data_IF_284312754416
#
_entry.id   IF_284312754416
#
_cell.length_a   1.000
_cell.length_b   1.000
_cell.length_c   1.000
_cell.angle_alpha   90.00
_cell.angle_beta   90.00
_cell.angle_gamma   90.00
#
_symmetry.space_group_name_H-M   'P 1'
#
loop_
_entity.id
_entity.type
_entity.pdbx_description
1 polymer ?
#
# COMPACT_ATOMS: atom_id res chain seq x y z
N UNK A 1 18.18 -2.27 4.66
CA UNK A 1 17.94 -0.60 5.14
C UNK A 1 16.67 -0.26 4.74
N UNK A 2 15.84 0.57 5.02
CA UNK A 2 15.21 1.47 4.86
C UNK A 2 15.49 2.69 4.01
N UNK A 3 14.82 2.93 3.11
CA UNK A 3 15.21 4.34 2.24
C UNK A 3 13.92 4.66 1.93
N UNK A 4 14.60 6.05 2.04
CA UNK A 4 13.01 7.36 1.48
C UNK A 4 12.20 6.99 0.43
N UNK A 5 11.50 6.44 0.37
CA UNK A 5 10.43 6.35 -1.19
C UNK A 5 11.02 7.15 -1.97
N UNK A 6 11.11 7.44 -3.31
CA UNK A 6 11.80 7.21 -4.70
C UNK A 6 10.49 8.26 -5.15
N UNK A 7 8.98 7.73 -5.10
CA UNK A 7 8.08 8.42 -5.36
C UNK A 7 7.56 9.84 -5.04
N UNK A 8 8.08 10.60 -4.02
CA UNK A 8 8.38 11.75 -3.20
C UNK A 8 8.65 12.49 -4.80
N UNK A 9 9.87 12.45 -5.24
CA UNK A 9 10.52 12.89 -6.10
C UNK A 9 9.61 13.74 -7.16
N UNK A 10 8.63 12.34 -7.15
CA UNK A 10 7.41 13.06 -8.39
C UNK A 10 6.49 14.05 -8.32
N UNK A 11 6.52 14.77 -6.77
CA UNK A 11 6.15 16.37 -6.55
C UNK A 11 4.48 15.76 -5.64
N UNK A 12 4.47 17.28 -5.24
CA UNK A 12 3.23 17.28 -4.53
C UNK A 12 2.16 17.30 -5.01
N UNK A 13 1.64 17.18 -6.81
CA UNK A 13 0.78 16.67 -6.87
C UNK A 13 0.47 14.48 -7.25
N UNK A 14 1.50 14.00 -6.50
CA UNK A 14 1.35 12.78 -6.16
C UNK A 14 0.92 12.47 -4.96
N UNK A 15 1.70 13.76 -3.90
CA UNK A 15 2.21 13.08 -2.54
C UNK A 15 1.45 13.76 -1.58
N UNK A 16 1.40 14.11 -0.62
CA UNK A 16 0.81 14.69 0.63
C UNK A 16 1.85 14.51 1.60
N UNK A 17 3.01 14.62 1.76
CA UNK A 17 3.75 14.75 3.62
C UNK A 17 2.69 14.87 4.61
N UNK A 18 2.52 13.88 5.84
CA UNK A 18 1.78 13.72 6.59
C UNK A 18 2.49 13.51 7.53
N UNK A 19 2.31 14.01 9.42
CA UNK A 19 3.09 13.36 10.22
C UNK A 19 1.74 12.52 10.99
N UNK A 20 1.88 11.04 11.11
CA UNK A 20 1.19 10.45 11.55
C UNK A 20 0.79 10.55 12.94
N UNK A 21 -0.81 10.56 12.63
CA UNK A 21 -0.91 10.50 14.24
C UNK A 21 -1.85 9.06 14.87
N UNK A 22 -0.83 8.46 15.53
CA UNK A 22 -0.64 7.26 15.63
C UNK A 22 -1.54 6.65 17.06
N UNK A 23 -2.11 5.79 17.11
CA UNK A 23 -3.19 4.98 17.74
C UNK A 23 -2.72 5.33 19.56
N UNK A 24 -3.35 5.54 20.53
CA UNK A 24 -3.25 5.50 21.97
C UNK A 24 -2.59 4.10 22.22
N UNK A 25 -1.69 4.06 22.94
CA UNK A 25 -1.10 2.90 23.72
C UNK A 25 -0.99 1.92 22.40
N UNK A 26 0.03 1.66 21.58
CA UNK A 26 0.22 0.96 20.55
C UNK A 26 1.26 -0.10 21.01
N UNK A 27 0.62 -1.46 21.22
CA UNK A 27 1.77 -2.38 21.16
C UNK A 27 2.15 -3.06 19.85
N UNK A 28 3.42 -3.49 20.26
CA UNK A 28 3.36 -4.44 18.51
C UNK A 28 3.41 -6.31 19.12
N UNK A 29 2.34 -6.72 18.54
CA UNK A 29 1.96 -7.68 18.55
C UNK A 29 2.72 -8.91 17.62
N UNK A 30 3.13 -8.84 16.27
CA UNK A 30 3.25 -9.34 15.54
C UNK A 30 4.53 -8.50 14.76
N UNK A 31 5.64 -9.80 14.00
CA UNK A 31 6.57 -8.95 13.40
C UNK A 31 6.67 -10.30 12.38
N UNK A 32 6.38 -10.55 10.93
CA UNK A 32 6.75 -11.19 10.23
C UNK A 32 8.39 -11.72 9.89
N UNK A 33 9.10 -11.90 10.50
CA UNK A 33 10.48 -12.28 10.52
C UNK A 33 10.98 -12.95 8.89
N UNK A 34 10.32 -13.62 8.52
CA UNK A 34 10.06 -14.16 7.43
C UNK A 34 10.17 -13.32 6.23
N UNK A 35 9.54 -12.69 6.15
CA UNK A 35 8.97 -11.80 5.30
C UNK A 35 9.96 -10.72 5.01
N UNK A 36 10.33 -9.94 6.80
CA UNK A 36 10.90 -8.98 6.82
C UNK A 36 12.79 -9.35 5.69
N UNK A 37 13.28 -10.64 5.84
CA UNK A 37 14.40 -11.01 5.46
C UNK A 37 14.28 -11.27 3.74
N UNK A 38 13.05 -11.43 3.23
CA UNK A 38 12.87 -11.54 2.21
C UNK A 38 13.02 -10.07 1.67
N UNK A 39 12.22 -9.59 2.62
CA UNK A 39 12.45 -7.75 1.58
C UNK A 39 13.61 -7.22 1.70
N UNK A 40 14.50 -7.84 2.64
CA UNK A 40 15.89 -7.14 3.04
C UNK A 40 15.82 -6.09 3.83
N UNK A 41 14.55 -6.65 5.02
CA UNK A 41 15.29 -6.02 6.50
C UNK A 41 15.38 -6.54 7.49
N UNK A 42 16.60 -6.20 8.35
CA UNK A 42 17.33 -6.70 9.41
C UNK A 42 16.80 -6.17 10.83
N UNK A 43 17.05 -6.92 11.98
CA UNK A 43 16.88 -6.67 12.74
C UNK A 43 16.58 -5.06 13.42
N UNK A 44 17.88 -4.48 12.68
CA UNK A 44 17.97 -3.24 13.27
C UNK A 44 16.74 -1.88 12.48
N UNK A 45 16.54 -2.51 11.09
CA UNK A 45 15.30 -1.99 10.20
C UNK A 45 14.45 -1.92 10.92
N UNK A 46 13.67 -3.51 11.75
CA UNK A 46 12.39 -3.31 12.24
C UNK A 46 11.79 -2.57 13.75
N UNK A 47 13.59 -2.76 14.29
CA UNK A 47 13.20 -1.72 15.84
C UNK A 47 13.55 -0.41 14.98
N UNK A 48 13.44 -0.04 14.03
CA UNK A 48 13.96 1.50 13.70
C UNK A 48 11.98 1.72 13.18
N UNK A 49 11.07 0.85 12.62
CA UNK A 49 9.68 1.26 12.30
C UNK A 49 9.40 0.97 13.62
N UNK A 50 9.29 0.26 14.46
CA UNK A 50 8.48 -0.05 15.55
C UNK A 50 9.01 1.57 16.58
N UNK A 51 10.04 1.57 16.76
CA UNK A 51 10.70 2.97 17.53
C UNK A 51 10.04 4.23 16.67
N UNK A 52 9.45 4.24 15.45
CA UNK A 52 9.08 4.74 14.85
C UNK A 52 7.20 5.00 15.41
N UNK A 53 6.71 3.73 14.89
CA UNK A 53 5.34 4.02 15.44
C UNK A 53 4.76 4.14 16.98
N UNK A 54 5.89 3.55 18.23
CA UNK A 54 5.49 3.63 19.42
C UNK A 54 6.60 4.33 20.29
N UNK A 55 7.27 5.16 19.51
CA UNK A 55 8.12 6.46 20.38
C UNK A 55 7.91 7.37 19.59
N UNK A 56 7.24 7.84 18.56
CA UNK A 56 7.46 8.70 17.45
C UNK A 56 8.56 9.21 16.99
N UNK A 57 9.92 8.44 17.15
CA UNK A 57 11.49 8.10 17.12
C UNK A 57 11.99 7.93 15.74
N UNK A 58 12.50 8.47 15.14
CA UNK A 58 12.88 8.56 13.55
C UNK A 58 12.73 9.59 12.53
N UNK A 59 13.00 10.79 12.78
CA UNK A 59 13.20 11.70 12.19
C UNK A 59 13.47 11.61 10.49
N UNK A 60 13.73 10.59 10.49
CA UNK A 60 14.63 9.89 8.91
C UNK A 60 13.39 9.81 7.70
N UNK A 61 12.53 9.12 8.42
CA UNK A 61 11.07 8.60 7.63
C UNK A 61 10.50 9.68 6.93
N UNK A 62 10.07 9.85 5.70
CA UNK A 62 9.09 11.29 5.30
C UNK A 62 7.58 10.28 4.97
N UNK A 63 6.83 10.11 5.64
CA UNK A 63 5.76 9.58 5.30
C UNK A 63 4.85 9.93 4.71
N UNK A 64 4.34 9.94 3.45
CA UNK A 64 3.08 10.94 2.98
C UNK A 64 1.92 9.72 2.58
N UNK A 65 0.95 10.54 2.39
CA UNK A 65 0.05 9.88 1.58
C UNK A 65 -0.20 10.14 0.12
N UNK A 66 -0.46 9.14 -0.63
CA UNK A 66 -0.76 9.58 -2.08
C UNK A 66 -1.85 9.90 -2.78
N UNK A 67 -1.89 10.51 -3.77
CA UNK A 67 -3.31 11.08 -4.73
C UNK A 67 -3.42 9.82 -5.69
N UNK A 68 -5.09 9.49 -5.39
CA UNK A 68 -5.28 8.73 -6.86
C UNK A 68 -6.79 9.04 -6.93
N UNK A 69 -7.65 8.55 -8.26
CA UNK A 69 -8.88 8.32 -8.62
C UNK A 69 -9.49 6.86 -8.20
N UNK A 70 -10.42 6.65 -8.60
CA UNK A 70 -10.79 5.18 -9.02
C UNK A 70 -11.94 4.87 -9.65
N UNK A 71 -12.53 4.10 -10.10
CA UNK A 71 -13.69 3.46 -10.11
C UNK A 71 -14.19 2.82 -9.18
N UNK A 72 -15.05 3.11 -8.31
CA UNK A 72 -15.62 2.30 -7.70
C UNK A 72 -17.30 1.89 -7.72
N UNK A 73 -17.29 0.73 -7.71
CA UNK A 73 -18.72 0.07 -7.95
C UNK A 73 -19.06 0.74 -9.13
N UNK A 74 -18.42 0.79 -10.15
CA UNK A 74 -18.68 1.49 -11.54
C UNK A 74 -18.71 2.54 -11.93
N UNK A 75 -18.93 3.97 -10.78
CA UNK A 75 -19.00 4.93 -10.34
C UNK A 75 -17.50 5.39 -10.34
N UNK A 76 -17.01 6.54 -11.16
CA UNK A 76 -15.35 7.33 -11.59
C UNK A 76 -15.72 8.62 -10.13
N UNK A 77 -14.85 8.34 -9.17
CA UNK A 77 -14.61 9.35 -8.11
C UNK A 77 -13.27 9.91 -8.37
N UNK A 78 -13.35 11.53 -8.62
CA UNK A 78 -12.67 11.82 -9.36
C UNK A 78 -11.07 12.21 -8.30
N UNK A 79 -11.06 12.11 -6.64
CA UNK A 79 -9.95 11.91 -6.06
C UNK A 79 -10.83 11.31 -5.00
N UNK A 80 -9.66 10.51 -4.58
CA UNK A 80 -9.80 9.36 -3.72
C UNK A 80 -8.40 9.63 -2.76
N UNK A 81 -7.03 8.46 -2.77
CA UNK A 81 -6.27 9.01 -1.81
C UNK A 81 -5.98 7.89 -0.85
N UNK A 82 -5.07 7.72 -0.21
CA UNK A 82 -4.73 6.75 0.96
C UNK A 82 -5.33 8.16 2.65
N UNK A 83 -6.32 7.60 2.51
CA UNK A 83 -7.57 8.38 3.59
C UNK A 83 -6.98 7.62 5.56
N UNK A 84 -6.61 6.72 4.97
CA UNK A 84 -6.21 5.91 6.33
C UNK A 84 -4.62 5.19 6.78
N UNK A 85 -4.06 5.67 5.50
CA UNK A 85 -2.67 4.75 5.44
C UNK A 85 -1.54 5.44 4.70
N UNK A 86 -0.06 5.45 4.97
CA UNK A 86 1.15 6.67 4.53
C UNK A 86 1.95 5.15 4.26
N UNK A 87 2.37 5.58 2.91
CA UNK A 87 3.95 5.12 2.63
C UNK A 87 5.07 5.90 3.25
N UNK A 88 6.00 4.91 4.04
CA UNK A 88 6.87 5.53 5.36
C UNK A 88 8.30 5.14 4.20
N UNK A 89 8.33 3.75 3.70
CA UNK A 89 9.45 4.54 3.16
C UNK A 89 9.56 2.95 1.84
N UNK A 90 10.64 2.43 1.45
CA UNK A 90 11.16 1.44 0.46
C UNK A 90 12.16 0.76 0.99
N UNK A 91 12.46 -0.67 0.87
CA UNK A 91 13.22 -1.54 1.06
C UNK A 91 13.52 -2.41 -0.41
N UNK A 92 14.66 -3.10 -0.24
CA UNK A 92 15.55 -3.95 -1.14
C UNK A 92 15.99 -4.85 -0.93
N UNK A 93 15.37 -5.58 -1.89
CA UNK A 93 15.95 -7.05 -1.72
C UNK A 93 16.85 -7.72 -3.13
N UNK A 94 17.90 -7.75 -3.33
CA UNK A 94 18.69 -8.14 -5.05
C UNK A 94 18.28 -6.85 -5.40
N UNK A 95 17.38 -6.53 -6.49
CA UNK A 95 17.08 -5.98 -7.66
C UNK A 95 15.48 -5.46 -7.42
N UNK A 96 14.86 -5.91 -6.63
CA UNK A 96 13.44 -5.96 -6.29
C UNK A 96 13.04 -4.65 -5.54
N UNK A 97 12.08 -3.81 -5.58
CA UNK A 97 11.67 -2.86 -4.77
C UNK A 97 10.27 -3.34 -3.92
N UNK A 98 10.32 -3.18 -2.71
CA UNK A 98 9.28 -3.31 -1.87
C UNK A 98 9.16 -1.67 -1.19
N UNK A 99 7.74 -1.45 -0.91
CA UNK A 99 7.24 -0.56 -0.42
C UNK A 99 6.49 -0.61 0.80
N UNK A 100 6.58 -0.07 1.77
CA UNK A 100 6.31 -0.33 3.03
C UNK A 100 5.30 1.04 3.44
N UNK A 101 3.92 0.46 3.63
CA UNK A 101 2.74 1.03 3.96
C UNK A 101 1.77 0.55 5.09
N UNK A 102 2.04 2.06 6.00
CA UNK A 102 1.12 2.11 7.47
C UNK A 102 0.20 2.01 7.35
N UNK A 103 -1.16 1.38 8.04
CA UNK A 103 -2.24 1.73 7.95
C UNK A 103 -2.81 1.81 9.23
N UNK A 104 -3.45 2.58 9.36
CA UNK A 104 -4.64 3.11 10.53
C UNK A 104 -3.33 4.48 11.91
N UNK A 105 -2.63 4.67 10.78
CA UNK A 105 -1.93 6.14 11.34
C UNK A 105 -2.45 7.60 11.46
N UNK A 106 -3.88 7.70 11.27
CA UNK A 106 -4.76 8.44 11.75
C UNK A 106 -4.65 9.41 10.39
N UNK A 107 -5.54 10.69 10.26
CA UNK A 107 -6.55 11.14 9.17
C UNK A 107 -5.05 11.96 7.97
N UNK A 108 -5.40 11.75 6.82
CA UNK A 108 -4.15 12.18 5.82
C UNK A 108 -5.64 13.39 5.24
N UNK A 109 -4.64 14.23 4.47
CA UNK A 109 -5.76 15.30 3.23
C UNK A 109 -6.79 14.48 3.03
N UNK A 110 -6.30 12.93 2.17
CA UNK A 110 -7.15 12.28 1.75
C UNK A 110 -8.52 11.37 2.58
N UNK A 111 -8.64 11.35 3.67
CA UNK A 111 -9.30 10.74 4.99
C UNK A 111 -10.54 11.22 4.66
N UNK A 112 -11.40 12.31 3.71
CA UNK A 112 -12.62 12.88 3.36
C UNK A 112 -12.99 13.06 5.05
N UNK A 113 -14.26 11.88 5.44
CA UNK A 113 -15.30 12.32 6.49
C UNK A 113 -14.96 10.87 7.72
N UNK A 114 -13.12 10.25 7.26
CA UNK A 114 -12.94 9.26 8.28
C UNK A 114 -12.45 9.09 9.24
N UNK A 115 -11.40 9.14 10.25
CA UNK A 115 -10.92 9.27 11.06
C UNK A 115 -9.53 8.89 10.80
N UNK A 116 -8.98 7.70 10.01
CA UNK A 116 -7.67 7.65 9.99
C UNK A 116 -7.45 6.23 10.51
N UNK A 117 -8.36 5.78 10.89
CA UNK A 117 -7.90 4.65 12.33
C UNK A 117 -8.38 3.10 11.31
N UNK A 118 -7.92 2.15 11.58
CA UNK A 118 -8.00 0.51 11.55
C UNK A 118 -8.29 0.07 12.44
N UNK A 119 -9.45 -0.92 12.77
CA UNK A 119 -10.31 -1.51 13.67
C UNK A 119 -9.78 -2.95 13.87
N UNK A 120 -9.08 -2.86 14.69
CA UNK A 120 -8.23 -4.28 15.43
C UNK A 120 -8.99 -5.53 14.75
N UNK A 121 -10.54 -5.92 14.33
CA UNK A 121 -11.09 -7.36 14.02
C UNK A 121 -10.71 -6.98 12.58
N UNK A 122 -10.52 -5.99 11.45
CA UNK A 122 -10.62 -5.56 10.36
C UNK A 122 -8.97 -5.81 10.12
N UNK A 123 -7.73 -5.70 10.79
CA UNK A 123 -6.73 -5.45 10.44
C UNK A 123 -6.09 -6.79 10.87
N UNK A 124 -6.53 -7.70 12.03
CA UNK A 124 -6.45 -9.46 11.84
C UNK A 124 -6.86 -10.22 10.37
N UNK A 125 -8.02 -9.64 10.04
CA UNK A 125 -8.73 -10.07 9.17
C UNK A 125 -7.85 -10.10 7.92
N UNK A 126 -7.55 -8.54 7.35
CA UNK A 126 -6.25 -8.53 6.61
C UNK A 126 -5.33 -9.12 6.56
N UNK A 127 -4.44 -9.67 7.80
CA UNK A 127 -2.96 -9.66 8.40
C UNK A 127 -2.99 -11.31 7.50
N UNK A 128 -4.59 -12.22 7.97
CA UNK A 128 -4.19 -13.68 7.75
C UNK A 128 -4.75 -13.79 6.59
N UNK A 129 -5.67 -12.82 6.03
CA UNK A 129 -5.96 -12.97 4.42
C UNK A 129 -4.94 -12.72 3.76
N UNK A 130 -3.84 -11.59 3.51
CA UNK A 130 -3.05 -11.68 2.98
C UNK A 130 -1.86 -12.53 2.80
N UNK A 131 -1.41 -13.67 4.04
CA UNK A 131 -0.88 -14.65 4.35
C UNK A 131 -1.26 -15.84 4.09
N UNK A 132 -2.18 -16.10 3.96
CA UNK A 132 -2.94 -17.06 3.60
C UNK A 132 -2.82 -17.20 1.91
N UNK A 133 -3.16 -16.10 1.48
CA UNK A 133 -2.95 -16.10 -0.15
C UNK A 133 -1.37 -16.10 -0.57
N UNK A 134 -0.65 -15.62 0.05
CA UNK A 134 0.63 -15.78 -0.19
C UNK A 134 1.03 -17.46 0.46
N UNK A 135 0.54 -18.15 1.49
CA UNK A 135 0.48 -19.49 1.13
C UNK A 135 -0.21 -20.39 0.43
N UNK A 136 -0.90 -19.74 -0.59
CA UNK A 136 -1.48 -20.57 -1.88
C UNK A 136 -0.89 -19.72 -3.30
N UNK A 137 0.04 -19.06 -2.91
CA UNK A 137 0.54 -18.73 -4.46
C UNK A 137 0.15 -17.63 -5.38
N UNK A 138 -1.00 -16.86 -4.34
CA UNK A 138 -1.64 -15.73 -5.06
C UNK A 138 -0.54 -14.58 -5.05
N UNK A 139 -0.56 -13.90 -5.57
CA UNK A 139 -0.06 -12.43 -5.69
C UNK A 139 -0.85 -11.53 -4.27
N UNK A 140 -0.15 -11.33 -3.91
CA UNK A 140 -0.64 -10.49 -3.01
C UNK A 140 0.22 -9.12 -2.05
N UNK A 141 -0.85 -8.35 -1.46
CA UNK A 141 0.40 -7.25 -0.27
C UNK A 141 0.54 -8.52 0.73
N UNK A 142 1.97 -8.42 1.16
CA UNK A 142 2.49 -9.09 2.73
C UNK A 142 2.37 -8.22 3.81
N UNK A 143 1.83 -8.80 5.13
CA UNK A 143 0.94 -8.24 6.47
C UNK A 143 2.86 -8.43 7.07
N UNK A 144 3.80 -7.41 7.64
CA UNK A 144 4.98 -7.46 8.24
C UNK A 144 5.02 -6.83 9.32
N UNK A 145 4.07 -6.02 10.23
CA UNK A 145 4.30 -6.13 11.23
C UNK A 145 2.54 -5.65 11.82
N UNK A 146 1.95 -6.07 13.08
CA UNK A 146 1.10 -5.72 13.48
C UNK A 146 1.08 -5.02 15.00
N UNK A 147 0.14 -4.15 15.38
CA UNK A 147 -0.29 -3.54 16.72
C UNK A 147 -1.39 -3.46 16.69
N UNK A 148 -1.78 -3.97 17.93
CA UNK A 148 -2.84 -3.49 18.72
C UNK A 148 -2.66 -2.31 19.71
N UNK A 149 -3.61 -1.66 19.97
CA UNK A 149 -4.12 -0.38 20.60
C UNK A 149 -5.37 -0.76 21.42
N UNK A 150 -5.31 0.13 22.65
CA UNK A 150 -6.40 0.56 23.67
C UNK A 150 -7.36 1.47 23.11
N UNK A 151 -7.50 2.38 22.08
CA UNK A 151 -8.23 3.30 21.84
C UNK A 151 -9.17 3.12 20.95
N UNK A 152 -10.32 3.52 21.71
CA UNK A 152 -11.63 2.87 20.90
C UNK A 152 -12.09 3.87 19.98
N UNK A 153 -12.33 3.68 19.22
CA UNK A 153 -12.73 3.71 17.87
C UNK A 153 -14.22 3.74 17.56
N UNK A 154 -14.85 4.96 17.39
CA UNK A 154 -16.96 4.85 16.95
C UNK A 154 -16.89 4.23 15.27
N UNK A 155 -17.64 3.18 15.53
CA UNK A 155 -18.13 2.19 14.47
C UNK A 155 -19.52 2.26 14.26
N UNK A 156 -20.34 0.96 14.10
CA UNK A 156 -21.39 1.07 14.36
C UNK A 156 -21.58 0.36 16.10
N UNK A 157 -20.77 0.24 16.50
CA UNK A 157 -19.82 -0.55 17.52
C UNK A 157 -18.39 0.21 18.43
N UNK A 158 -18.22 0.67 19.47
CA UNK A 158 -16.97 0.79 19.61
C UNK A 158 -16.48 -0.47 19.35
N UNK A 159 -15.60 -0.03 18.70
CA UNK A 159 -14.54 -0.85 17.94
C UNK A 159 -12.74 -0.19 18.79
N UNK A 160 -11.87 -1.04 19.09
CA UNK A 160 -10.61 -1.18 19.28
C UNK A 160 -9.49 -0.95 17.98
N UNK A 161 -8.80 -0.02 17.97
CA UNK A 161 -7.98 0.81 17.25
C UNK A 161 -6.62 -0.47 17.00
N UNK A 162 -6.23 -0.62 15.66
CA UNK A 162 -5.24 -1.48 15.34
C UNK A 162 -4.39 -0.56 14.13
N UNK A 163 -3.01 -0.83 14.16
CA UNK A 163 -2.13 -0.22 13.67
C UNK A 163 -1.53 -1.97 12.51
N UNK A 164 -1.33 -1.96 10.99
CA UNK A 164 -0.52 -2.99 10.47
C UNK A 164 0.55 -2.03 9.06
N UNK A 165 1.30 -2.66 9.59
CA UNK A 165 2.62 -2.45 8.50
C UNK A 165 2.68 -3.64 7.28
N UNK A 166 2.01 -3.23 5.69
CA UNK A 166 2.38 -4.25 5.15
C UNK A 166 3.00 -3.77 4.07
N UNK A 167 3.16 -4.73 2.99
CA UNK A 167 4.61 -4.01 1.90
C UNK A 167 4.08 -5.20 0.83
N UNK A 168 4.24 -4.68 -0.17
CA UNK A 168 4.04 -5.17 -1.68
C UNK A 168 5.41 -4.91 -2.57
N UNK A 169 5.28 -5.21 -4.04
CA UNK A 169 6.10 -4.50 -4.72
C UNK A 169 6.34 -3.40 -5.24
N UNK A 170 4.68 -2.92 -5.26
CA UNK A 170 4.31 -1.08 -5.34
C UNK A 170 2.90 -0.82 -4.85
N UNK A 171 3.19 0.57 -4.33
CA UNK A 171 1.52 1.05 -4.27
C UNK A 171 1.04 1.55 -4.60
N UNK A 172 1.67 1.74 -6.31
CA UNK A 172 0.93 2.42 -7.51
C UNK A 172 -0.26 1.56 -7.80
N UNK A 173 -1.49 2.18 -7.95
CA UNK A 173 -2.68 1.77 -7.85
C UNK A 173 -2.93 2.12 -9.72
N UNK A 174 -4.34 1.07 -10.00
CA UNK A 174 -5.24 1.91 -11.47
C UNK A 174 -5.19 3.18 -11.32
N UNK A 175 -5.85 3.40 -10.02
CA UNK A 175 -6.40 5.22 -9.71
C UNK A 175 -5.40 6.22 -9.73
N UNK A 176 -4.01 5.76 -9.74
CA UNK A 176 -3.10 7.06 -10.18
C UNK A 176 -2.91 7.28 -11.51
N UNK A 177 -3.02 6.55 -12.47
CA UNK A 177 -2.83 6.47 -13.60
C UNK A 177 -4.43 7.23 -13.99
N UNK A 178 -5.33 6.87 -13.43
CA UNK A 178 -7.09 7.52 -13.56
C UNK A 178 -6.52 8.89 -13.06
N UNK A 179 -5.92 9.90 -12.14
CA UNK A 179 -6.34 10.30 -11.60
C UNK A 179 -5.86 11.38 -12.84
N UNK A 180 -4.78 10.90 -13.05
CA UNK A 180 -4.30 12.15 -14.03
C UNK A 180 -4.76 12.44 -15.58
N UNK A 181 -4.98 11.00 -16.15
CA UNK A 181 -6.18 10.66 -17.51
C UNK A 181 -7.30 11.74 -17.80
N UNK A 182 -8.00 11.70 -16.74
CA UNK A 182 -9.49 12.46 -16.90
C UNK A 182 -9.23 14.27 -15.91
N UNK A 183 -7.86 14.37 -15.67
CA UNK A 183 -7.86 15.58 -15.36
C UNK A 183 -6.93 16.04 -16.76
N UNK A 184 -6.48 15.53 -17.78
CA UNK A 184 -6.39 16.02 -18.53
C UNK A 184 -4.66 15.75 -18.58
N UNK A 185 -3.98 15.80 -17.71
CA UNK A 185 -2.49 16.00 -16.96
C UNK A 185 -1.74 15.07 -18.03
N UNK A 186 -1.43 15.10 -19.11
CA UNK A 186 -0.21 14.28 -19.49
C UNK A 186 0.81 14.10 -19.71
N UNK A 187 1.25 15.42 -18.76
CA UNK A 187 2.70 15.60 -18.43
C UNK A 187 2.87 14.40 -17.02
N UNK A 188 2.32 14.54 -15.72
CA UNK A 188 2.06 14.05 -15.43
C UNK A 188 2.14 12.63 -15.08
N UNK A 189 0.67 11.77 -16.00
CA UNK A 189 0.91 10.79 -16.43
C UNK A 189 1.88 10.22 -17.15
N UNK A 190 2.63 10.85 -18.15
CA UNK A 190 4.01 10.71 -18.60
C UNK A 190 4.99 10.39 -17.37
N UNK A 191 5.28 11.26 -16.24
CA UNK A 191 6.28 10.90 -14.96
C UNK A 191 6.24 9.97 -14.53
N UNK A 192 4.66 9.63 -14.18
CA UNK A 192 4.64 8.39 -13.67
C UNK A 192 4.59 6.91 -14.21
N UNK A 193 4.38 7.02 -15.53
CA UNK A 193 5.13 6.06 -16.28
C UNK A 193 6.29 5.95 -16.48
N UNK A 194 7.38 6.68 -16.70
CA UNK A 194 8.23 7.07 -16.63
C UNK A 194 9.40 6.44 -15.69
N UNK A 195 8.57 6.86 -14.24
CA UNK A 195 9.23 6.04 -12.95
C UNK A 195 8.77 4.85 -12.77
N UNK A 196 8.01 4.11 -13.45
CA UNK A 196 7.67 2.84 -13.10
C UNK A 196 8.67 2.53 -13.83
N UNK A 197 8.97 2.33 -15.43
CA UNK A 197 10.07 1.87 -15.89
C UNK A 197 11.50 1.98 -15.39
N UNK A 198 11.86 2.95 -14.27
CA UNK A 198 12.82 3.47 -13.88
C UNK A 198 13.05 2.94 -12.60
N UNK A 199 12.08 2.36 -11.71
CA UNK A 199 12.29 2.33 -10.51
C UNK A 199 12.05 0.80 -10.56
N UNK A 200 11.24 -0.03 -11.31
CA UNK A 200 10.67 -1.54 -11.32
C UNK A 200 11.46 -2.45 -12.39
N UNK A 201 12.64 -3.58 -11.56
CA UNK A 201 13.29 -4.14 -12.92
C UNK A 201 12.42 -5.14 -13.42
N UNK A 202 11.53 -5.30 -13.10
CA UNK A 202 10.22 -6.03 -13.83
C UNK A 202 9.72 -5.63 -14.76
N UNK A 203 10.31 -4.18 -15.41
CA UNK A 203 9.90 -3.88 -16.73
C UNK A 203 10.54 -3.21 -17.53
N UNK A 204 12.16 -3.90 -17.25
CA UNK A 204 12.57 -3.42 -18.11
C UNK A 204 12.51 -4.31 -19.56
N UNK A 205 11.83 -5.61 -19.33
CA UNK A 205 11.39 -6.44 -20.83
C UNK A 205 10.39 -5.83 -21.50
N UNK A 206 9.69 -4.44 -21.03
CA UNK A 206 9.03 -3.65 -22.01
C UNK A 206 9.21 -2.77 -22.98
N UNK A 207 11.24 -2.99 -22.76
CA UNK A 207 11.92 -1.61 -23.34
C UNK A 207 11.21 -0.50 -23.49
N UNK A 208 11.26 0.65 -22.83
CA UNK A 208 10.08 1.81 -22.37
C UNK A 208 8.78 1.76 -23.79
N UNK A 209 8.29 0.76 -23.86
CA UNK A 209 7.26 0.61 -24.06
C UNK A 209 5.89 0.78 -23.63
N UNK A 210 4.90 1.42 -23.56
CA UNK A 210 3.72 1.78 -22.67
C UNK A 210 2.82 0.54 -23.29
N UNK A 211 3.08 0.33 -24.34
CA UNK A 211 1.79 -0.96 -24.47
C UNK A 211 2.20 -2.04 -24.56
N UNK A 212 3.34 -2.57 -23.99
CA UNK A 212 3.83 -3.59 -23.40
C UNK A 212 3.94 -3.56 -22.04
N UNK A 213 3.77 -2.67 -21.56
CA UNK A 213 3.62 -2.43 -19.90
C UNK A 213 1.97 -2.54 -19.47
N UNK A 214 1.46 -2.08 -20.29
CA UNK A 214 -0.01 -2.23 -20.40
C UNK A 214 -0.27 -3.72 -20.33
N UNK A 215 -0.04 -4.47 -21.25
CA UNK A 215 0.02 -5.86 -21.11
C UNK A 215 0.01 -6.44 -20.65
N UNK A 216 1.56 -6.73 -19.73
CA UNK A 216 1.93 -6.79 -18.75
C UNK A 216 1.33 -6.90 -17.31
N UNK A 217 0.23 -5.59 -17.48
CA UNK A 217 -0.25 -5.21 -16.58
C UNK A 217 -1.46 -6.06 -16.25
N UNK A 218 -1.74 -5.85 -17.38
CA UNK A 218 -3.50 -7.09 -18.21
C UNK A 218 -3.43 -8.33 -17.59
N UNK A 219 -2.43 -9.10 -18.17
CA UNK A 219 -1.65 -10.48 -18.02
C UNK A 219 -1.59 -11.08 -16.44
N UNK A 220 -0.63 -9.95 -15.58
CA UNK A 220 -0.40 -10.24 -14.27
C UNK A 220 -2.23 -10.09 -13.81
N UNK A 221 -2.81 -8.71 -13.71
CA UNK A 221 -4.36 -8.91 -12.94
C UNK A 221 -5.21 -9.97 -13.64
N UNK A 222 -5.37 -10.20 -14.61
CA UNK A 222 -5.79 -11.42 -14.90
C UNK A 222 -5.73 -12.77 -14.53
N UNK A 223 -3.94 -12.88 -14.58
CA UNK A 223 -3.57 -14.21 -13.92
C UNK A 223 -3.83 -14.77 -12.11
N UNK A 224 -3.76 -13.23 -11.15
CA UNK A 224 -4.23 -13.12 -10.23
C UNK A 224 -5.45 -13.61 -10.16
N UNK A 225 -6.62 -12.95 -10.84
CA UNK A 225 -8.15 -13.11 -10.98
C UNK A 225 -8.29 -14.74 -10.98
N UNK A 226 -7.45 -15.29 -11.89
CA UNK A 226 -8.05 -16.13 -12.27
C UNK A 226 -7.11 -17.51 -11.26
N UNK A 227 -6.87 -16.97 -10.69
CA UNK A 227 -6.41 -18.01 -8.92
C UNK A 227 -6.89 -18.18 -8.02
N UNK A 228 -7.70 -16.47 -8.35
CA UNK A 228 -8.60 -16.22 -7.22
C UNK A 228 -9.96 -17.39 -7.60
N UNK A 229 -10.41 -17.58 -8.95
CA UNK A 229 -11.54 -18.32 -8.75
C UNK A 229 -11.61 -19.54 -9.06
N UNK A 230 -10.23 -20.16 -8.81
CA UNK A 230 -9.41 -21.36 -9.16
C UNK A 230 -9.51 -22.13 -7.78
N UNK A 231 -9.70 -20.98 -7.01
CA UNK A 231 -9.83 -21.20 -5.29
C UNK A 231 -11.18 -21.21 -4.80
N UNK A 232 -11.69 -20.51 -5.61
CA UNK A 232 -13.05 -20.40 -5.22
C UNK A 232 -13.59 -18.74 -4.56
N UNK A 233 -12.76 -18.10 -4.44
CA UNK A 233 -12.43 -17.34 -3.50
C UNK A 233 -13.03 -15.40 -4.28
N UNK A 234 -13.45 -15.09 -3.71
CA UNK A 234 -14.71 -13.92 -4.48
C UNK A 234 -13.84 -12.42 -3.36
N UNK A 235 -13.36 -12.01 -4.04
CA UNK A 235 -13.05 -10.91 -3.45
C UNK A 235 -13.95 -9.54 -3.14
N UNK A 236 -14.63 -9.34 -3.84
CA UNK A 236 -16.09 -8.53 -3.76
C UNK A 236 -16.01 -6.93 -4.18
N UNK A 237 -14.58 -6.05 -3.82
CA UNK A 237 -14.30 -5.48 -4.17
C UNK A 237 -13.50 -4.74 -4.86
N UNK A 238 -13.61 -5.37 -6.46
CA UNK A 238 -12.69 -4.95 -7.50
C UNK A 238 -12.67 -3.53 -7.94
N UNK A 239 -12.39 -2.34 -7.45
CA UNK A 239 -12.48 -1.34 -7.62
C UNK A 239 -10.57 -1.04 -7.98
N UNK A 240 -10.97 0.04 -8.84
CA UNK A 240 -9.49 0.49 -9.85
C UNK A 240 -7.95 1.31 -8.70
N UNK A 241 -8.52 1.26 -7.67
CA UNK A 241 -7.75 1.89 -6.18
C UNK A 241 -7.33 0.42 -5.26
N UNK A 242 -7.84 -0.67 -5.81
CA UNK A 242 -7.32 -1.87 -4.67
C UNK A 242 -6.57 -2.93 -5.32
N UNK A 243 -6.02 -2.34 -6.46
CA UNK A 243 -5.15 -3.10 -7.26
C UNK A 243 -4.20 -2.21 -7.68
N UNK A 244 -2.42 -3.00 -7.52
CA UNK A 244 -1.44 -2.29 -8.16
C UNK A 244 -1.30 -2.98 -9.51
N UNK A 245 0.04 -2.21 -10.12
CA UNK A 245 0.65 -2.47 -11.47
C UNK A 245 0.91 -3.81 -11.22
N UNK A 246 1.24 -4.89 -10.53
CA UNK A 246 1.73 -6.01 -10.21
C UNK A 246 0.86 -6.86 -10.54
N UNK A 247 -0.81 -6.93 -10.33
CA UNK A 247 -1.12 -7.65 -10.07
C UNK A 247 -1.46 -8.26 -8.49
N UNK A 248 -1.35 -7.28 -7.94
CA UNK A 248 -1.26 -7.47 -6.23
C UNK A 248 -2.80 -6.80 -5.54
N UNK A 249 -3.31 -7.44 -4.77
CA UNK A 249 -4.45 -6.63 -4.40
C UNK A 249 -3.98 -6.10 -2.87
N UNK A 250 -4.43 -5.37 -2.00
CA UNK A 250 -4.13 -4.77 -0.90
C UNK A 250 -5.09 -4.69 0.25
N UNK A 251 -6.42 -5.11 -0.34
CA UNK A 251 -7.84 -5.36 0.77
C UNK A 251 -8.74 -6.44 0.68
N UNK A 252 -8.74 -7.02 1.71
CA UNK A 252 -9.22 -8.23 2.01
C UNK A 252 -10.43 -8.17 2.67
N UNK A 253 -11.40 -7.14 2.81
CA UNK A 253 -12.66 -6.61 2.95
C UNK A 253 -13.30 -6.47 4.48
#
# INVERSE_FOLDING_TARGET
>A
MISTHKYLNLGDKFTSLVNPNFPENLTLELINTDLASQIGLDNDDLKNIQDFCCKEKNKDLKPFASAYAGHQFGQYVNQLGDGRGLLIGQSFAKDKVFDLFLKGSGITPFSRFGDGRAILKSSIREYIGAEAMHGLRIPTSRSLMFFSSSEKVQRDQFETAAMIIRTSKSHIRFGNFEYFYYKNDSENLKKLIDYCFDTYSEFTECDGSIKKLFSKIVDSTASMIASWQALGFCHGVMNTDNFNIFGETFDYG
#
